data_IF_366573976326
#
_entry.id   IF_366573976326
#
_cell.length_a   1.000
_cell.length_b   1.000
_cell.length_c   1.000
_cell.angle_alpha   90.00
_cell.angle_beta   90.00
_cell.angle_gamma   90.00
#
_symmetry.space_group_name_H-M   'P 1'
#
loop_
_entity.id
_entity.type
_entity.pdbx_description
1 polymer ?
#
# COMPACT_ATOMS: atom_id res chain seq x y z
N UNK A 1 25.30 30.89 -50.83
CA UNK A 1 23.77 31.36 -49.99
C UNK A 1 22.98 30.24 -49.09
N UNK A 2 23.66 29.03 -48.90
CA UNK A 2 22.82 28.24 -48.64
C UNK A 2 23.09 27.61 -47.39
N UNK A 3 24.21 27.55 -46.72
CA UNK A 3 24.71 27.51 -45.41
C UNK A 3 23.99 28.17 -44.07
N UNK A 4 24.00 29.41 -44.54
CA UNK A 4 23.24 30.56 -43.39
C UNK A 4 22.09 29.56 -43.42
N UNK A 5 21.47 29.25 -44.37
CA UNK A 5 19.78 28.61 -44.01
C UNK A 5 19.34 27.88 -43.29
N UNK A 6 20.37 26.79 -43.31
CA UNK A 6 21.00 25.10 -42.94
C UNK A 6 21.29 25.54 -41.32
N UNK A 7 21.78 26.74 -40.80
CA UNK A 7 21.73 27.01 -39.23
C UNK A 7 20.61 27.44 -38.52
N UNK A 8 20.02 28.29 -39.80
CA UNK A 8 18.40 29.26 -38.83
C UNK A 8 17.58 27.81 -38.84
N UNK A 9 17.43 27.04 -39.61
CA UNK A 9 16.45 25.81 -39.82
C UNK A 9 16.95 24.75 -38.46
N UNK A 10 18.09 24.33 -38.23
CA UNK A 10 18.72 23.88 -36.88
C UNK A 10 18.43 24.40 -35.88
N UNK A 11 18.49 25.59 -35.91
CA UNK A 11 17.74 26.29 -34.54
C UNK A 11 16.59 26.48 -34.08
N UNK A 12 15.45 26.31 -35.33
CA UNK A 12 14.32 26.19 -35.28
C UNK A 12 13.82 25.08 -34.90
N UNK A 13 14.15 23.93 -35.37
CA UNK A 13 13.82 22.75 -34.82
C UNK A 13 14.38 22.60 -33.33
N UNK A 14 15.55 23.02 -33.10
CA UNK A 14 15.91 23.10 -31.34
C UNK A 14 15.03 23.47 -30.68
N UNK A 15 14.58 24.51 -31.08
CA UNK A 15 13.23 26.20 -30.04
C UNK A 15 11.92 24.82 -30.74
N UNK A 16 11.57 24.28 -31.34
CA UNK A 16 10.25 23.32 -31.46
C UNK A 16 10.61 22.13 -30.93
N UNK A 17 11.83 21.17 -30.55
CA UNK A 17 11.98 20.27 -29.58
C UNK A 17 12.01 20.73 -28.28
N UNK A 18 12.41 21.89 -27.97
CA UNK A 18 12.54 22.43 -26.40
C UNK A 18 11.14 22.60 -26.02
N UNK A 19 10.08 23.28 -27.13
CA UNK A 19 8.74 23.71 -26.85
C UNK A 19 7.72 22.16 -26.70
N UNK A 20 8.15 21.72 -27.20
CA UNK A 20 7.61 20.12 -26.83
C UNK A 20 7.64 19.54 -25.93
N UNK A 21 9.09 19.26 -25.60
CA UNK A 21 9.56 18.52 -23.85
C UNK A 21 8.96 19.14 -22.95
N UNK A 22 8.73 20.83 -23.36
CA UNK A 22 8.25 22.00 -21.79
C UNK A 22 7.08 21.77 -21.84
N UNK A 23 5.92 21.69 -22.69
CA UNK A 23 5.17 21.54 -22.77
C UNK A 23 3.90 20.40 -22.18
N UNK A 24 4.77 18.93 -23.11
CA UNK A 24 4.55 17.44 -22.62
C UNK A 24 4.61 17.03 -21.06
N UNK A 25 6.23 17.84 -20.65
CA UNK A 25 6.77 17.26 -19.31
C UNK A 25 6.00 17.12 -18.35
N UNK A 26 5.44 18.53 -17.54
CA UNK A 26 4.91 18.64 -15.95
C UNK A 26 3.26 18.03 -16.27
N UNK A 27 2.39 18.06 -17.46
CA UNK A 27 1.12 17.24 -16.97
C UNK A 27 0.64 15.51 -17.19
N UNK A 28 2.15 14.92 -17.64
CA UNK A 28 2.06 13.60 -16.99
C UNK A 28 2.44 13.08 -15.90
N UNK A 29 2.94 14.26 -14.63
CA UNK A 29 3.66 13.91 -13.36
C UNK A 29 2.08 13.99 -12.26
N UNK A 30 0.82 14.27 -13.03
CA UNK A 30 -0.28 14.84 -11.85
C UNK A 30 -1.41 13.52 -11.45
N UNK A 31 -0.62 12.02 -11.47
CA UNK A 31 -0.77 11.06 -10.80
C UNK A 31 -0.40 10.33 -9.42
N UNK A 32 1.01 10.75 -8.86
CA UNK A 32 1.91 10.47 -7.88
C UNK A 32 1.68 11.26 -7.15
N UNK A 33 0.01 11.79 -6.66
CA UNK A 33 -0.52 12.39 -5.04
C UNK A 33 0.14 11.44 -4.10
N UNK A 34 1.29 11.85 -3.72
CA UNK A 34 1.56 12.56 -2.28
C UNK A 34 1.44 11.53 -1.52
N UNK A 35 2.00 10.08 -1.52
CA UNK A 35 1.81 9.31 -0.55
C UNK A 35 3.11 9.83 0.19
N UNK A 36 4.13 10.84 0.12
CA UNK A 36 4.90 11.20 0.66
C UNK A 36 4.73 12.29 1.77
N UNK A 37 4.16 13.04 1.02
CA UNK A 37 3.45 14.25 2.27
C UNK A 37 2.56 13.10 3.27
N UNK A 38 1.66 12.33 2.97
CA UNK A 38 1.11 11.63 3.83
C UNK A 38 1.49 10.82 4.65
N UNK A 39 2.81 9.99 4.82
CA UNK A 39 4.07 9.75 5.28
C UNK A 39 4.64 10.82 6.19
N UNK A 40 4.71 11.54 5.81
CA UNK A 40 5.45 13.44 6.45
C UNK A 40 4.13 13.58 7.70
N UNK A 41 2.78 13.59 7.66
CA UNK A 41 1.82 13.69 8.50
C UNK A 41 2.02 12.54 9.29
N UNK A 42 2.11 11.07 9.10
CA UNK A 42 1.74 9.82 10.13
C UNK A 42 3.00 10.20 10.91
N UNK A 43 4.36 10.53 10.55
CA UNK A 43 5.83 10.83 11.22
C UNK A 43 5.51 11.60 12.44
N UNK A 44 4.73 12.84 11.99
CA UNK A 44 3.93 14.14 13.06
C UNK A 44 3.60 14.11 13.79
N UNK A 45 2.59 12.98 13.61
CA UNK A 45 1.52 12.77 13.99
C UNK A 45 2.26 11.51 15.78
N UNK A 46 3.08 10.79 14.97
CA UNK A 46 4.01 9.66 16.18
C UNK A 46 4.38 10.58 17.02
N UNK A 47 5.41 11.79 16.31
CA UNK A 47 6.41 12.45 17.12
C UNK A 47 5.54 13.48 18.14
N UNK A 48 4.16 13.86 17.69
CA UNK A 48 3.39 14.68 18.78
C UNK A 48 2.62 13.66 19.96
N UNK A 49 2.77 12.65 19.67
CA UNK A 49 2.00 11.37 20.64
C UNK A 49 2.87 11.02 21.88
N UNK A 50 4.63 10.90 20.79
CA UNK A 50 5.52 10.44 21.82
C UNK A 50 6.24 11.75 22.70
N UNK A 51 5.39 13.10 22.30
CA UNK A 51 6.58 14.45 23.29
C UNK A 51 5.03 14.40 24.59
N UNK A 52 3.60 14.36 23.98
CA UNK A 52 2.63 15.15 24.22
C UNK A 52 2.02 13.95 25.06
N UNK A 53 2.00 12.83 25.26
CA UNK A 53 1.16 11.75 25.68
C UNK A 53 1.10 11.87 27.00
N UNK A 54 0.15 11.20 28.03
CA UNK A 54 0.03 11.13 29.04
C UNK A 54 1.00 10.03 30.18
N UNK A 55 0.72 9.02 29.20
CA UNK A 55 1.42 7.85 29.35
C UNK A 55 2.08 7.15 28.58
N UNK A 56 3.41 6.28 29.13
CA UNK A 56 3.69 5.85 28.40
C UNK A 56 2.87 4.67 26.88
N UNK A 57 3.45 5.01 25.74
CA UNK A 57 3.00 4.57 24.40
C UNK A 57 3.40 3.15 24.36
N UNK A 58 2.42 1.70 23.94
CA UNK A 58 2.71 0.66 23.61
C UNK A 58 2.54 1.06 21.91
N UNK A 59 3.76 1.36 21.35
CA UNK A 59 3.96 1.36 19.83
C UNK A 59 3.93 0.72 18.78
N UNK A 60 4.01 -1.12 19.10
CA UNK A 60 4.13 -2.09 18.23
C UNK A 60 2.64 -2.20 18.38
N UNK A 61 1.51 -2.12 19.49
CA UNK A 61 -0.09 -2.34 19.29
C UNK A 61 -0.54 -0.92 18.57
N UNK A 62 -0.05 -0.05 18.96
CA UNK A 62 -0.77 1.33 18.54
C UNK A 62 -0.59 0.81 16.78
N UNK A 63 0.50 0.85 15.94
CA UNK A 63 1.15 0.21 14.72
C UNK A 63 0.68 -0.40 14.30
N UNK A 64 0.34 -1.48 14.59
CA UNK A 64 -0.74 -2.88 14.44
C UNK A 64 -2.39 -2.25 14.38
N UNK A 65 -2.54 -1.59 15.32
CA UNK A 65 -4.01 -0.95 14.78
C UNK A 65 -4.61 0.01 13.51
N UNK A 66 -3.06 0.69 13.25
CA UNK A 66 -2.81 1.68 12.42
C UNK A 66 -2.84 0.56 10.72
N UNK A 67 -2.28 -0.36 10.66
CA UNK A 67 -2.29 -1.45 9.62
C UNK A 67 -3.81 -1.76 9.76
N UNK A 68 -4.27 -2.29 10.32
CA UNK A 68 -5.24 -2.88 10.50
C UNK A 68 -6.75 -2.22 9.76
N UNK A 69 -6.65 -0.64 10.39
CA UNK A 69 -7.65 0.65 9.80
C UNK A 69 -6.91 0.94 8.67
N UNK A 70 -6.08 1.01 8.07
CA UNK A 70 -5.42 1.13 6.95
C UNK A 70 -6.09 0.08 5.89
N UNK A 71 -5.78 -1.00 5.93
CA UNK A 71 -6.28 -2.39 5.22
C UNK A 71 -8.00 -2.12 5.24
N UNK A 72 -8.28 -2.04 6.60
CA UNK A 72 -9.80 -2.00 6.21
C UNK A 72 -10.81 -1.06 5.74
N UNK A 73 -9.93 -0.18 5.08
CA UNK A 73 -10.36 1.03 4.02
C UNK A 73 -9.72 0.57 2.75
N UNK A 74 -8.68 -0.16 2.70
CA UNK A 74 -8.24 -0.70 1.15
C UNK A 74 -9.03 -1.37 0.28
N UNK A 75 -9.44 -2.60 1.51
CA UNK A 75 -10.30 -3.50 0.80
C UNK A 75 -10.37 -4.58 1.97
N UNK A 76 -11.93 -5.15 2.04
CA UNK A 76 -12.44 -6.28 2.72
C UNK A 76 -11.86 -7.93 2.79
N UNK A 77 -11.02 -7.75 1.58
CA UNK A 77 -9.92 -8.87 1.46
C UNK A 77 -8.31 -8.84 2.10
N UNK A 78 -8.76 -7.21 2.44
CA UNK A 78 -7.08 -7.44 2.82
C UNK A 78 -6.82 -7.47 4.34
N UNK A 79 -5.90 -8.18 4.73
CA UNK A 79 -5.78 -8.13 6.11
C UNK A 79 -3.86 -8.74 6.84
N UNK A 80 -4.27 -8.08 7.89
CA UNK A 80 -2.96 -7.76 8.86
C UNK A 80 -2.59 -8.75 9.83
N UNK A 81 -1.52 -9.46 9.64
CA UNK A 81 -1.22 -10.93 10.67
C UNK A 81 0.56 -9.96 11.22
N UNK A 82 -0.18 -9.84 12.59
CA UNK A 82 1.01 -8.85 13.68
C UNK A 82 1.96 -10.08 14.18
N UNK A 83 2.93 -9.72 14.42
CA UNK A 83 3.67 -10.63 14.61
C UNK A 83 3.75 -12.32 15.79
N UNK A 84 2.81 -11.35 16.68
CA UNK A 84 2.16 -12.25 17.53
C UNK A 84 1.34 -13.77 17.46
N UNK A 85 0.88 -13.13 16.07
CA UNK A 85 0.16 -14.40 15.39
C UNK A 85 0.19 -14.56 14.52
N UNK A 86 1.69 -14.91 13.77
CA UNK A 86 2.20 -15.08 12.56
C UNK A 86 2.59 -16.72 12.90
N UNK A 87 2.73 -16.51 14.08
CA UNK A 87 3.05 -18.50 14.46
C UNK A 87 1.90 -19.42 14.91
N UNK A 88 0.86 -19.06 15.03
CA UNK A 88 -0.80 -19.40 15.25
C UNK A 88 -1.08 -19.72 13.56
N UNK A 89 -1.08 -18.48 12.87
CA UNK A 89 -1.63 -18.84 11.80
C UNK A 89 -0.52 -19.75 10.74
N UNK A 90 0.75 -19.73 11.39
CA UNK A 90 1.84 -20.43 10.77
C UNK A 90 1.46 -21.98 10.97
N UNK A 91 0.94 -22.39 12.19
CA UNK A 91 0.62 -23.63 12.49
C UNK A 91 -0.65 -24.32 11.79
N UNK A 92 -1.93 -23.20 11.51
CA UNK A 92 -2.73 -23.72 10.79
C UNK A 92 -2.32 -24.00 9.29
N UNK A 93 -1.54 -23.30 8.80
CA UNK A 93 -0.96 -23.60 7.55
C UNK A 93 0.13 -24.60 7.05
N UNK A 94 1.14 -24.86 8.74
CA UNK A 94 2.13 -25.94 8.28
C UNK A 94 1.69 -27.16 9.06
N UNK A 95 0.53 -27.26 10.26
CA UNK A 95 0.15 -27.98 10.68
C UNK A 95 -0.45 -29.18 9.37
N UNK A 96 0.06 -30.22 9.31
CA UNK A 96 -0.58 -31.57 9.02
C UNK A 96 -1.85 -31.37 8.93
N UNK A 97 -2.85 -31.55 7.95
CA UNK A 97 -3.74 -31.32 8.75
C UNK A 97 -4.47 -33.19 9.24
N UNK A 98 -4.33 -32.93 10.47
CA UNK A 98 -5.12 -34.12 11.51
C UNK A 98 -6.48 -34.17 11.40
N UNK A 99 -7.52 -34.26 10.50
CA UNK A 99 -8.05 -34.38 10.29
C UNK A 99 -9.30 -34.96 9.06
N UNK A 100 -10.20 -34.74 9.08
CA UNK A 100 -11.15 -35.76 8.53
C UNK A 100 -10.89 -35.37 6.83
N UNK A 101 -10.56 -34.23 6.34
CA UNK A 101 -10.63 -33.47 5.13
C UNK A 101 -11.65 -32.56 5.07
N UNK A 102 -12.47 -32.08 5.69
CA UNK A 102 -13.95 -31.14 5.72
C UNK A 102 -14.37 -29.64 6.22
N UNK A 103 -14.39 -28.84 5.03
CA UNK A 103 -14.81 -27.90 5.55
C UNK A 103 -16.36 -27.38 6.29
N UNK A 104 -16.61 -26.81 6.96
CA UNK A 104 -17.48 -26.77 8.12
C UNK A 104 -17.44 -25.18 8.17
N UNK A 105 -19.30 -25.20 8.77
CA UNK A 105 -19.71 -23.87 8.84
C UNK A 105 -20.70 -23.76 9.71
N UNK A 106 -21.00 -22.75 10.38
CA UNK A 106 -22.22 -22.61 11.28
C UNK A 106 -23.64 -21.94 11.09
N UNK A 107 -24.06 -23.09 10.90
CA UNK A 107 -25.10 -22.63 10.05
C UNK A 107 -26.42 -23.00 10.74
N UNK A 108 -27.47 -21.89 11.41
CA UNK A 108 -28.31 -22.01 12.36
C UNK A 108 -27.91 -22.59 13.85
N UNK A 109 -27.16 -22.07 13.98
CA UNK A 109 -26.56 -22.70 15.18
C UNK A 109 -25.88 -24.48 15.19
N UNK A 110 -26.14 -24.76 14.29
CA UNK A 110 -25.26 -26.14 13.85
C UNK A 110 -24.11 -26.03 13.26
N UNK A 111 -23.13 -27.26 13.39
CA UNK A 111 -21.76 -27.07 12.99
C UNK A 111 -22.18 -28.01 11.29
N UNK A 112 -22.21 -27.89 10.73
CA UNK A 112 -22.53 -28.00 8.95
C UNK A 112 -21.46 -28.29 7.84
N UNK A 113 -21.35 -29.57 7.56
CA UNK A 113 -20.39 -30.14 6.63
C UNK A 113 -20.33 -29.31 5.04
N UNK A 114 -19.72 -28.70 4.70
CA UNK A 114 -20.06 -27.68 3.20
C UNK A 114 -19.17 -28.21 2.13
N UNK A 115 -18.25 -28.69 2.36
CA UNK A 115 -17.29 -29.33 1.07
C UNK A 115 -15.97 -30.48 1.62
N UNK A 116 -15.44 -31.52 0.90
CA UNK A 116 -14.62 -32.23 1.38
C UNK A 116 -13.09 -31.19 0.85
N UNK A 117 -12.26 -31.18 1.42
CA UNK A 117 -10.94 -30.84 1.14
C UNK A 117 -9.96 -31.90 0.69
N UNK A 118 -10.32 -32.25 -0.37
CA UNK A 118 -9.85 -32.89 -1.11
C UNK A 118 -8.82 -32.98 -2.42
#
# INVERSE_FOLDING_TARGET
>A
MNYLKRYLAIGAISLIFLFTVASVGPAAYSKVVNIYDKIRVLNQIISIVNENYVEPVNWDEALDGAFLGLLEELDPHSSYISRDKLEAVNEQFHGKFEGIGIEFDLLGGYITVISPVV
#
